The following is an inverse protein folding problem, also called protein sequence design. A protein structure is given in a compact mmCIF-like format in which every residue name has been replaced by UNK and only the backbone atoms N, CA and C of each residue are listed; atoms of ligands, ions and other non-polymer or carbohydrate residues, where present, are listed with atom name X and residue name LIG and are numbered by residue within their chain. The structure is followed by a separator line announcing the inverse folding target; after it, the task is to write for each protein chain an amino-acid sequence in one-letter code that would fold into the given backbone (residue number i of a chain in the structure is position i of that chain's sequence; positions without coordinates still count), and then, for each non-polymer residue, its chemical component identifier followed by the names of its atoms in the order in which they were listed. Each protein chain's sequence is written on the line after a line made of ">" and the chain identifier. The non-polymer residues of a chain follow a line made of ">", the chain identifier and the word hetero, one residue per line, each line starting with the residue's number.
data_IF_174910696224
#
_entry.id   IF_174910696224
#
_cell.length_a   1.000
_cell.length_b   1.000
_cell.length_c   1.000
_cell.angle_alpha   90.00
_cell.angle_beta   90.00
_cell.angle_gamma   90.00
#
_symmetry.space_group_name_H-M   'P 1'
#
loop_
_entity.id
_entity.type
_entity.pdbx_description
1 polymer ?
#
# COMPACT_ATOMS: atom_id res chain seq x y z
N UNK A 1 7.50 6.60 6.92
CA UNK A 1 8.33 6.10 5.45
C UNK A 1 9.11 5.10 5.94
N UNK A 2 9.31 3.81 4.92
CA UNK A 2 10.48 2.71 5.10
C UNK A 2 10.24 2.32 3.54
N UNK A 3 11.78 2.21 3.52
CA UNK A 3 11.49 1.49 1.72
C UNK A 3 11.32 -0.25 1.25
N UNK A 4 10.74 -0.69 0.40
CA UNK A 4 10.11 -2.05 0.57
C UNK A 4 10.93 -2.64 0.96
N UNK A 5 10.48 -4.28 2.21
CA UNK A 5 10.83 -4.81 2.52
C UNK A 5 11.92 -4.32 4.25
N UNK A 6 11.67 -3.04 4.50
CA UNK A 6 12.03 -2.63 5.81
C UNK A 6 11.51 -3.10 6.93
N UNK A 7 10.47 -3.64 7.29
CA UNK A 7 9.61 -4.37 8.33
C UNK A 7 8.70 -3.57 8.99
N UNK A 8 7.88 -2.81 7.94
CA UNK A 8 6.75 -1.84 8.17
C UNK A 8 6.17 -1.95 9.04
N UNK A 9 5.05 -3.95 8.14
CA UNK A 9 4.08 -4.43 8.52
C UNK A 9 4.54 -5.20 10.32
N UNK A 10 5.57 -5.32 10.72
CA UNK A 10 6.46 -5.50 11.93
C UNK A 10 6.02 -4.91 12.88
N UNK A 11 6.17 -3.33 12.13
CA UNK A 11 5.78 -2.57 13.22
C UNK A 11 4.41 -2.33 13.13
N UNK A 12 3.88 -2.61 12.36
CA UNK A 12 2.20 -2.32 12.60
C UNK A 12 1.78 -3.43 13.30
N UNK A 13 2.52 -4.62 13.20
CA UNK A 13 1.94 -5.57 14.60
C UNK A 13 2.59 -5.48 16.12
N UNK A 14 3.64 -4.57 16.40
CA UNK A 14 4.03 -4.18 17.73
C UNK A 14 3.05 -2.95 18.03
N UNK A 15 2.49 -2.51 17.32
CA UNK A 15 2.15 -1.21 17.68
C UNK A 15 0.05 -1.72 18.08
N UNK A 16 -0.13 -2.71 16.84
CA UNK A 16 -1.65 -3.31 17.51
C UNK A 16 -1.24 -3.75 18.25
N UNK A 17 -0.15 -5.13 18.62
CA UNK A 17 -0.24 -5.82 20.32
C UNK A 17 -0.29 -4.62 21.31
N UNK A 18 0.66 -3.26 20.92
CA UNK A 18 0.44 -2.56 22.13
C UNK A 18 -1.01 -2.00 22.51
N UNK A 19 -1.75 -1.64 21.53
CA UNK A 19 -2.95 -0.97 21.47
C UNK A 19 -4.30 -2.17 22.16
N UNK A 20 -4.09 -3.32 21.73
CA UNK A 20 -4.96 -4.41 21.99
C UNK A 20 -4.59 -4.84 23.79
N UNK A 21 -3.52 -4.65 23.89
CA UNK A 21 -2.85 -4.53 25.54
C UNK A 21 -3.95 -3.81 26.10
N UNK A 22 -3.90 -2.63 25.54
CA UNK A 22 -4.90 -1.28 26.50
C UNK A 22 -6.02 -1.97 26.35
N UNK A 23 -7.06 -2.48 25.87
CA UNK A 23 -8.37 -3.04 25.83
C UNK A 23 -8.59 -2.10 25.04
N UNK A 24 -8.11 -1.80 23.49
CA UNK A 24 -8.24 -1.04 22.62
C UNK A 24 -8.41 -1.56 21.14
N UNK A 25 -9.47 -0.88 20.23
CA UNK A 25 -9.38 -1.65 19.02
C UNK A 25 -8.66 -1.12 18.09
N UNK A 26 -8.36 -1.63 17.02
CA UNK A 26 -7.67 -1.17 16.00
C UNK A 26 -8.11 -1.40 14.18
N UNK A 27 -8.31 -0.18 13.23
CA UNK A 27 -8.65 -0.70 12.15
C UNK A 27 -7.01 -0.65 11.05
N UNK A 28 -7.13 -1.39 9.94
CA UNK A 28 -5.81 -1.68 9.72
C UNK A 28 -6.54 -1.69 8.21
N UNK A 29 -5.99 -0.51 7.13
CA UNK A 29 -6.32 -0.12 6.07
C UNK A 29 -5.49 -0.94 5.22
N UNK A 30 -5.62 -1.68 4.34
CA UNK A 30 -4.76 -2.07 3.23
C UNK A 30 -5.76 -1.79 1.72
N UNK A 31 -4.73 -1.83 0.44
CA UNK A 31 -5.23 -1.60 -0.49
C UNK A 31 -6.07 -3.36 -1.18
N UNK A 32 -7.30 -3.09 -1.88
CA UNK A 32 -7.78 -4.62 -2.02
C UNK A 32 -6.89 -5.68 -3.04
N UNK A 33 -5.83 -4.30 -3.69
CA UNK A 33 -4.54 -5.67 -4.37
C UNK A 33 -3.22 -6.09 -3.79
N UNK A 34 -3.32 -5.64 -2.02
CA UNK A 34 -2.29 -5.75 -1.37
C UNK A 34 -3.10 -6.75 -0.12
N UNK A 35 -4.44 -7.12 -0.53
CA UNK A 35 -5.03 -7.79 0.54
C UNK A 35 -5.00 -9.14 0.11
N UNK A 36 -3.59 -10.00 0.68
CA UNK A 36 -3.57 -11.43 -0.23
C UNK A 36 -3.83 -12.16 1.17
N UNK A 37 -4.15 -13.28 0.66
CA UNK A 37 -4.25 -14.45 1.86
C UNK A 37 -3.03 -14.43 2.81
N UNK A 38 -1.57 -14.39 2.31
CA UNK A 38 -0.50 -14.91 3.66
C UNK A 38 -0.62 -13.42 4.35
N UNK A 39 -0.97 -12.20 3.41
CA UNK A 39 -0.88 -10.98 4.40
C UNK A 39 -2.25 -10.89 5.82
N UNK A 40 -3.38 -11.31 5.27
CA UNK A 40 -4.12 -11.76 6.32
C UNK A 40 -3.59 -13.04 7.36
N UNK A 41 -3.71 -14.03 6.44
CA UNK A 41 -2.51 -14.97 7.98
C UNK A 41 -1.78 -14.32 8.83
N UNK A 42 -0.86 -13.49 8.39
CA UNK A 42 -0.32 -13.17 9.46
C UNK A 42 -0.93 -12.31 10.80
N UNK A 43 -1.97 -11.89 10.51
CA UNK A 43 -2.77 -11.05 11.36
C UNK A 43 -3.20 -12.01 12.32
N UNK A 44 -3.60 -13.26 11.64
CA UNK A 44 -4.71 -14.51 12.54
C UNK A 44 -3.65 -15.23 13.54
N UNK A 45 -2.93 -15.30 12.68
CA UNK A 45 -1.67 -16.35 13.38
C UNK A 45 -0.96 -15.21 14.71
N UNK A 46 -1.15 -13.97 14.58
CA UNK A 46 -0.70 -12.96 15.96
C UNK A 46 -1.39 -12.68 16.80
N UNK A 47 -3.02 -12.48 16.44
CA UNK A 47 -3.88 -11.85 17.21
C UNK A 47 -5.45 -12.79 17.19
N UNK A 48 -5.67 -14.63 16.07
CA UNK A 48 -6.47 -14.99 16.42
C UNK A 48 -7.53 -14.71 16.20
N UNK A 49 -8.85 -15.13 16.82
CA UNK A 49 -9.94 -15.27 16.21
C UNK A 49 -10.72 -13.78 16.41
N UNK A 50 -10.21 -12.73 17.55
CA UNK A 50 -10.63 -11.45 17.11
C UNK A 50 -10.55 -10.50 16.34
N UNK A 51 -9.81 -11.69 14.65
CA UNK A 51 -9.27 -10.69 13.61
C UNK A 51 -10.43 -10.88 12.79
N UNK A 52 -10.76 -9.40 12.51
CA UNK A 52 -11.82 -10.20 10.70
C UNK A 52 -11.40 -9.32 9.54
N UNK A 53 -11.88 -9.60 8.42
CA UNK A 53 -11.33 -8.72 7.32
C UNK A 53 -12.95 -8.47 6.02
N UNK A 54 -12.74 -7.58 6.35
CA UNK A 54 -13.90 -6.63 5.46
C UNK A 54 -13.43 -6.49 3.65
N UNK A 55 -13.77 -7.16 2.79
CA UNK A 55 -12.94 -7.09 1.55
C UNK A 55 -14.53 -6.96 0.48
N UNK A 56 -14.32 -6.62 -0.85
CA UNK A 56 -15.34 -6.92 -1.90
C UNK A 56 -16.00 -8.37 -2.06
N UNK A 57 -15.24 -9.39 -1.86
CA UNK A 57 -15.73 -10.38 -2.08
C UNK A 57 -16.71 -11.03 -1.28
N UNK A 58 -16.62 -10.21 0.31
CA UNK A 58 -18.26 -10.54 0.86
C UNK A 58 -19.16 -10.11 0.21
N UNK A 59 -20.45 -11.11 1.13
CA UNK A 59 -22.08 -10.32 0.86
C UNK A 59 -21.95 -9.68 1.57
N UNK A 60 -23.40 -8.87 1.31
CA UNK A 60 -24.25 -7.17 2.41
C UNK A 60 -24.29 -7.97 3.24
N UNK A 61 -24.88 -9.40 4.16
CA UNK A 61 -24.76 -9.95 5.04
C UNK A 61 -23.34 -10.49 5.84
N UNK A 62 -22.48 -10.89 4.99
CA UNK A 62 -21.27 -11.34 5.98
C UNK A 62 -20.61 -9.70 5.95
N UNK A 63 -20.62 -8.61 5.37
CA UNK A 63 -20.20 -7.58 5.89
C UNK A 63 -20.91 -6.75 6.96
N UNK A 64 -22.36 -7.40 7.26
CA UNK A 64 -23.40 -6.72 8.23
C UNK A 64 -22.73 -7.60 9.59
N UNK A 65 -22.75 -8.82 9.27
CA UNK A 65 -22.30 -9.39 10.36
C UNK A 65 -20.99 -8.73 11.03
N UNK A 66 -20.03 -8.71 10.15
CA UNK A 66 -18.37 -8.16 10.73
C UNK A 66 -18.53 -6.73 11.48
N UNK A 67 -19.53 -5.64 10.67
CA UNK A 67 -19.97 -4.56 11.33
C UNK A 67 -20.51 -5.02 12.68
N UNK A 68 -21.15 -5.95 12.69
CA UNK A 68 -22.20 -5.82 13.92
C UNK A 68 -21.16 -6.53 15.17
N UNK A 69 -20.63 -7.70 15.42
CA UNK A 69 -19.44 -8.51 15.83
C UNK A 69 -18.15 -7.17 16.18
N UNK A 70 -17.95 -6.55 15.48
CA UNK A 70 -17.33 -5.44 16.00
C UNK A 70 -17.73 -4.16 16.87
N UNK A 71 -18.99 -3.78 16.59
CA UNK A 71 -19.49 -3.08 17.26
C UNK A 71 -20.47 -3.65 18.70
N UNK A 72 -20.99 -4.75 19.12
CA UNK A 72 -20.68 -5.31 20.26
C UNK A 72 -19.40 -5.29 20.82
N UNK A 73 -18.45 -5.48 20.27
CA UNK A 73 -16.85 -5.69 20.58
C UNK A 73 -16.28 -7.37 21.12
N UNK A 74 -16.60 -7.96 19.91
CA UNK A 74 -16.28 -9.27 19.69
C UNK A 74 -15.00 -9.56 18.60
N UNK A 75 -14.95 -8.35 18.44
CA UNK A 75 -13.38 -8.13 17.15
C UNK A 75 -13.14 -6.78 17.88
N UNK A 76 -11.43 -7.17 17.33
CA UNK A 76 -10.50 -6.27 18.24
C UNK A 76 -9.98 -5.78 17.28
N UNK A 77 -9.65 -6.37 15.78
CA UNK A 77 -9.53 -5.67 14.64
C UNK A 77 -9.97 -6.50 13.21
N UNK A 78 -9.72 -5.21 12.84
CA UNK A 78 -10.82 -5.16 11.37
C UNK A 78 -9.16 -4.56 10.28
N UNK A 79 -9.29 -5.33 9.82
CA UNK A 79 -8.53 -5.31 8.55
C UNK A 79 -9.54 -5.22 6.94
N UNK A 80 -9.17 -3.96 5.92
CA UNK A 80 -9.65 -4.40 4.70
C UNK A 80 -9.44 -2.67 4.20
N UNK A 81 -9.97 -3.09 3.20
CA UNK A 81 -9.74 -1.51 1.91
C UNK A 81 -10.86 -0.30 2.61
N UNK A 82 -10.36 0.82 2.13
CA UNK A 82 -11.04 2.08 2.75
C UNK A 82 -12.57 1.91 3.29
N UNK A 83 -13.42 0.73 3.10
CA UNK A 83 -14.44 0.94 3.26
C UNK A 83 -14.50 0.28 4.85
N UNK A 84 -13.48 -0.48 4.91
CA UNK A 84 -13.00 -0.83 7.05
C UNK A 84 -13.34 0.74 7.47
N UNK A 85 -12.93 1.18 7.36
CA UNK A 85 -12.65 2.93 8.23
C UNK A 85 -13.88 3.18 8.80
N UNK A 86 -15.31 2.44 8.64
CA UNK A 86 -16.45 3.12 9.03
C UNK A 86 -17.15 1.75 10.11
N UNK A 87 -16.16 0.76 10.42
CA UNK A 87 -16.46 0.06 11.02
C UNK A 87 -16.79 1.04 12.19
N UNK A 88 -18.11 0.32 13.59
CA UNK A 88 -17.91 0.98 14.58
C UNK A 88 -17.38 0.75 15.99
N UNK A 89 -16.19 0.52 16.28
CA UNK A 89 -15.61 -0.14 17.07
C UNK A 89 -15.95 0.79 18.34
N UNK A 90 -16.44 0.28 19.70
CA UNK A 90 -16.42 1.88 20.71
C UNK A 90 -15.42 2.25 21.40
N UNK A 91 -14.14 1.59 21.38
CA UNK A 91 -12.71 2.45 21.74
C UNK A 91 -11.91 2.07 20.69
N UNK A 92 -11.72 2.97 19.91
CA UNK A 92 -11.04 2.66 18.86
C UNK A 92 -9.62 3.61 19.46
N UNK A 93 -8.09 2.38 19.14
CA UNK A 93 -7.01 3.08 19.85
C UNK A 93 -5.88 3.54 18.40
N UNK A 94 -6.27 2.85 17.13
CA UNK A 94 -5.27 3.29 16.31
C UNK A 94 -5.63 3.21 15.39
N UNK A 95 -5.82 3.84 14.09
CA UNK A 95 -6.00 3.29 12.34
C UNK A 95 -4.75 3.76 11.64
N UNK A 96 -4.57 2.30 11.04
CA UNK A 96 -2.86 1.90 10.37
C UNK A 96 -3.71 2.61 8.69
N UNK A 97 -3.10 2.67 7.76
CA UNK A 97 -3.05 3.17 6.95
C UNK A 97 -2.05 2.76 6.13
N UNK A 98 -1.59 1.16 5.14
CA UNK A 98 -0.93 0.95 4.58
C UNK A 98 -0.61 1.21 3.62
N UNK A 99 0.18 1.32 2.81
CA UNK A 99 0.52 2.24 1.75
C UNK A 99 -0.47 3.19 1.03
N UNK A 100 -0.44 4.40 2.04
CA UNK A 100 -1.13 5.64 2.19
C UNK A 100 -1.45 6.70 0.79
N UNK A 101 -0.47 5.88 0.26
CA UNK A 101 -0.22 6.64 -1.69
C UNK A 101 -1.36 6.40 -2.34
N UNK A 102 -1.69 5.12 -1.90
CA UNK A 102 -2.58 4.68 -3.17
C UNK A 102 -3.70 5.21 -3.63
N UNK A 103 -4.07 5.37 -4.90
CA UNK A 103 -5.45 5.95 -5.44
C UNK A 103 -6.81 5.53 -5.11
N UNK A 104 -6.20 4.47 -4.97
CA UNK A 104 -7.80 3.29 -4.07
C UNK A 104 -8.77 3.74 -3.05
N UNK A 105 -7.55 4.29 -1.74
CA UNK A 105 -8.17 5.24 -1.06
C UNK A 105 -9.31 6.75 -1.03
N UNK A 106 -9.23 7.36 -2.63
CA UNK A 106 -10.44 8.14 -2.88
C UNK A 106 -11.17 7.27 -3.30
N UNK A 107 -12.62 8.10 -2.84
CA UNK A 107 -13.83 7.12 -2.78
C UNK A 107 -14.25 8.10 -4.40
N UNK A 108 -14.36 7.26 -5.57
CA UNK A 108 -15.48 8.31 -7.20
C UNK A 108 -16.67 8.40 -6.83
N UNK A 109 -17.36 7.13 -6.25
CA UNK A 109 -18.65 7.45 -5.88
C UNK A 109 -18.91 8.07 -4.95
N UNK A 110 -20.34 8.20 -4.51
CA UNK A 110 -20.90 9.02 -3.54
C UNK A 110 -20.88 7.96 -2.52
N UNK A 111 -20.86 8.22 -1.27
CA UNK A 111 -20.17 9.84 -0.98
C UNK A 111 -18.56 9.31 -1.01
N UNK A 112 -18.22 10.98 -1.98
CA UNK A 112 -16.68 11.41 -1.83
C UNK A 112 -16.07 11.30 -0.90
N UNK A 113 -15.17 10.73 -0.29
CA UNK A 113 -14.04 11.08 0.68
C UNK A 113 -12.69 10.41 0.33
N UNK A 114 -11.74 10.87 1.10
CA UNK A 114 -10.06 10.08 1.11
C UNK A 114 -10.02 9.63 2.24
N UNK A 115 -10.05 7.88 2.34
CA UNK A 115 -9.55 7.22 3.59
C UNK A 115 -8.68 8.03 4.58
N UNK A 116 -7.31 8.39 3.96
CA UNK A 116 -6.31 9.16 5.37
C UNK A 116 -6.73 10.56 5.88
N UNK A 117 -7.85 11.10 4.76
CA UNK A 117 -8.03 12.32 5.56
C UNK A 117 -9.49 12.40 6.20
N UNK A 118 -10.43 11.39 5.95
CA UNK A 118 -11.62 10.60 7.15
C UNK A 118 -10.90 9.80 7.99
N UNK A 119 -9.79 9.10 7.94
CA UNK A 119 -9.31 8.46 8.92
C UNK A 119 -8.88 9.54 10.37
N UNK A 120 -7.44 10.62 9.93
CA UNK A 120 -7.50 11.57 11.10
C UNK A 120 -9.08 12.10 11.39
N UNK A 121 -9.59 12.63 11.15
CA UNK A 121 -11.23 12.86 11.66
C UNK A 121 -11.71 12.06 12.65
N UNK A 122 -11.85 10.42 12.21
CA UNK A 122 -12.79 9.42 13.28
C UNK A 122 -11.85 9.29 14.24
N UNK A 123 -10.09 9.14 13.78
CA UNK A 123 -9.47 8.93 15.19
C UNK A 123 -9.10 10.44 15.96
N UNK A 124 -9.05 11.80 16.37
CA UNK A 124 -9.45 12.44 16.51
C UNK A 124 -11.17 12.91 17.38
N UNK A 125 -11.98 12.11 16.77
CA UNK A 125 -13.41 11.92 17.68
C UNK A 125 -12.97 10.57 18.72
N UNK A 126 -12.41 9.51 18.11
CA UNK A 126 -12.48 8.61 19.62
C UNK A 126 -10.66 8.47 20.43
N UNK A 127 -10.12 9.81 20.31
CA UNK A 127 -8.99 10.24 20.98
C UNK A 127 -7.75 8.77 20.35
N UNK A 128 -7.74 8.71 18.95
CA UNK A 128 -6.98 7.47 18.61
C UNK A 128 -5.86 7.75 17.86
N UNK A 129 -4.98 7.13 17.88
CA UNK A 129 -3.54 7.69 16.66
C UNK A 129 -4.13 7.46 15.25
N UNK A 130 -3.65 8.26 14.24
CA UNK A 130 -3.52 7.25 12.57
C UNK A 130 -1.99 7.06 12.59
N UNK A 131 -1.08 5.71 11.94
CA UNK A 131 -0.28 5.68 11.18
C UNK A 131 -0.42 5.48 9.80
N UNK A 132 0.38 6.30 8.96
CA UNK A 132 -0.02 6.48 7.55
C UNK A 132 1.47 5.41 7.32
N UNK A 133 1.47 4.69 6.35
CA UNK A 133 2.71 3.70 6.03
C UNK A 133 2.79 3.58 4.22
N UNK A 134 3.93 3.68 4.33
CA UNK A 134 4.50 3.92 2.81
C UNK A 134 5.63 3.78 2.35
N UNK A 135 6.13 3.02 0.99
CA UNK A 135 7.62 3.07 0.76
C UNK A 135 7.55 4.08 -0.35
N UNK A 136 6.84 4.80 -0.66
CA UNK A 136 6.40 5.99 -1.68
C UNK A 136 5.57 6.97 -1.53
N UNK A 137 5.57 7.69 -0.14
CA UNK A 137 4.84 8.63 0.59
C UNK A 137 3.97 9.60 -0.59
N UNK A 138 2.87 9.90 -0.53
CA UNK A 138 1.96 10.72 -1.30
C UNK A 138 2.72 12.26 -0.64
N UNK A 139 2.92 13.56 -1.86
CA UNK A 139 3.53 14.49 -1.43
C UNK A 139 2.34 15.51 -0.42
N UNK A 140 1.60 15.04 -0.19
CA UNK A 140 0.94 15.69 0.71
C UNK A 140 0.67 15.34 2.30
N UNK A 141 1.16 13.75 2.01
CA UNK A 141 1.52 13.49 3.54
C UNK A 141 2.91 13.87 3.96
N UNK A 142 3.89 13.82 2.85
CA UNK A 142 5.64 13.70 3.41
C UNK A 142 5.58 15.52 3.75
N UNK A 143 4.62 16.31 2.64
CA UNK A 143 5.01 17.76 3.30
C UNK A 143 4.96 18.13 4.55
N UNK A 144 3.54 17.54 4.76
CA UNK A 144 2.75 17.65 5.98
C UNK A 144 3.69 16.91 7.33
N UNK A 145 4.32 16.11 7.42
CA UNK A 145 5.06 15.54 7.66
C UNK A 145 7.03 16.47 7.83
N UNK A 146 6.99 17.04 6.65
CA UNK A 146 8.32 17.82 7.28
C UNK A 146 7.94 19.20 7.74
N UNK A 147 6.46 19.66 7.87
CA UNK A 147 6.04 20.63 8.60
C UNK A 147 6.03 20.69 9.69
N UNK A 148 5.87 19.32 10.06
CA UNK A 148 5.90 19.21 11.67
C UNK A 148 4.33 18.78 12.30
N UNK A 149 3.36 18.54 11.19
CA UNK A 149 1.84 18.46 11.25
C UNK A 149 1.85 17.00 11.69
N UNK A 150 2.95 16.39 11.19
CA UNK A 150 2.48 14.90 11.59
C UNK A 150 4.12 14.18 11.85
N UNK A 151 4.24 13.24 12.65
CA UNK A 151 5.78 12.75 13.53
C UNK A 151 6.20 11.84 12.09
N UNK A 152 7.41 12.11 11.67
CA UNK A 152 7.72 11.33 10.55
C UNK A 152 8.69 10.80 10.98
N UNK A 153 8.56 8.92 10.71
CA UNK A 153 9.58 8.03 11.07
C UNK A 153 10.11 7.72 9.90
N UNK A 154 11.50 7.73 9.85
CA UNK A 154 11.97 6.91 8.63
C UNK A 154 12.92 5.62 8.57
N UNK A 155 12.54 4.16 7.92
CA UNK A 155 13.01 2.98 8.00
C UNK A 155 13.70 2.75 6.50
N UNK A 156 15.18 3.39 6.88
CA UNK A 156 15.65 2.83 5.39
C UNK A 156 16.71 1.90 5.28
N UNK A 157 16.72 0.94 6.38
CA UNK A 157 17.87 -0.23 6.17
C UNK A 157 16.40 -1.33 5.91
N UNK A 158 16.78 -2.61 5.25
CA UNK A 158 16.11 -3.82 5.43
C UNK A 158 16.91 -4.97 6.33
N UNK A 159 16.07 -5.49 6.89
CA UNK A 159 16.49 -6.17 7.97
C UNK A 159 17.08 -7.54 6.93
N UNK A 160 18.48 -8.13 7.52
CA UNK A 160 19.70 -8.54 7.35
C UNK A 160 20.28 -8.37 5.94
N UNK A 161 21.56 -8.82 5.23
CA UNK A 161 22.16 -8.70 4.18
C UNK A 161 21.52 -8.20 2.47
N UNK A 162 20.01 -7.88 2.12
CA UNK A 162 19.87 -7.68 1.06
C UNK A 162 20.13 -6.41 0.84
N UNK A 163 21.00 -6.45 -0.39
CA UNK A 163 21.20 -4.86 -0.96
C UNK A 163 20.50 -4.70 -1.94
N UNK A 164 20.10 -3.41 -2.36
CA UNK A 164 19.31 -2.61 -3.00
C UNK A 164 19.33 -2.97 -4.82
N UNK A 165 18.31 -3.46 -5.63
CA UNK A 165 18.79 -3.71 -6.87
C UNK A 165 20.14 -2.81 -7.40
N UNK A 166 20.52 -2.97 -8.51
CA UNK A 166 21.29 -2.27 -9.33
C UNK A 166 20.21 -1.94 -10.49
N UNK A 167 20.13 -0.23 -10.57
CA UNK A 167 19.24 0.46 -11.55
C UNK A 167 19.90 0.82 -12.43
N UNK A 168 19.11 0.86 -13.81
CA UNK A 168 20.24 1.40 -15.26
C UNK A 168 18.62 2.34 -15.32
N UNK A 169 19.11 3.49 -15.63
CA UNK A 169 18.16 4.49 -16.74
C UNK A 169 18.93 4.34 -18.21
N UNK A 170 17.79 4.30 -19.20
CA UNK A 170 18.55 4.42 -20.46
C UNK A 170 16.98 5.20 -21.02
N UNK A 171 17.53 6.22 -21.99
CA UNK A 171 17.08 7.26 -22.73
C UNK A 171 16.82 6.36 -24.21
N UNK A 172 15.24 6.17 -24.61
CA UNK A 172 15.49 5.48 -25.68
C UNK A 172 15.22 6.85 -26.80
N UNK A 173 15.44 7.62 -26.69
CA UNK A 173 15.59 8.72 -27.58
C UNK A 173 17.29 8.51 -28.34
N UNK A 174 18.11 8.11 -27.29
CA UNK A 174 19.46 8.20 -27.77
C UNK A 174 19.57 6.51 -28.59
N UNK A 175 18.72 5.87 -27.82
CA UNK A 175 18.83 4.36 -28.70
C UNK A 175 18.01 4.30 -29.94
N UNK A 176 17.23 4.99 -30.07
CA UNK A 176 16.72 5.45 -31.60
C UNK A 176 17.98 6.78 -32.36
N UNK A 177 18.38 7.33 -32.36
CA UNK A 177 19.40 8.17 -32.58
C UNK A 177 20.75 6.84 -33.26
N UNK A 178 20.68 6.15 -32.48
CA UNK A 178 21.73 4.94 -32.37
C UNK A 178 21.64 3.74 -33.01
N UNK A 179 20.01 3.86 -34.13
CA UNK A 179 19.43 3.13 -34.97
C UNK A 179 18.88 1.80 -34.00
N UNK A 180 18.77 1.56 -33.05
CA UNK A 180 17.64 0.73 -32.34
C UNK A 180 16.51 1.27 -32.39
N UNK A 181 15.39 0.71 -33.28
CA UNK A 181 13.93 1.01 -33.40
C UNK A 181 12.92 -0.24 -32.56
N UNK A 182 13.68 -0.50 -31.62
CA UNK A 182 13.04 -1.87 -30.52
C UNK A 182 12.28 -0.92 -29.97
N UNK A 183 11.29 -1.83 -29.32
CA UNK A 183 10.35 -1.39 -28.17
C UNK A 183 11.34 -1.58 -26.46
N UNK A 184 12.26 -2.33 -26.84
CA UNK A 184 13.29 -2.56 -25.86
C UNK A 184 15.03 -1.80 -25.95
N UNK A 185 15.49 -1.42 -24.85
CA UNK A 185 17.00 -0.92 -25.17
C UNK A 185 17.81 -1.99 -25.07
N UNK A 186 19.12 -1.55 -26.16
CA UNK A 186 20.29 -2.84 -26.31
C UNK A 186 20.12 -3.08 -24.62
N UNK A 187 20.53 -2.16 -24.04
CA UNK A 187 20.85 -3.13 -22.63
C UNK A 187 19.74 -3.88 -21.52
N UNK A 188 18.19 -3.47 -21.82
CA UNK A 188 17.35 -4.40 -21.25
C UNK A 188 17.39 -5.63 -22.04
N UNK A 189 17.94 -5.87 -23.49
CA UNK A 189 17.73 -6.78 -24.22
C UNK A 189 19.11 -8.09 -23.30
N UNK A 190 20.19 -6.92 -23.79
CA UNK A 190 21.61 -8.17 -22.81
C UNK A 190 20.69 -8.71 -21.58
N UNK A 191 20.48 -7.58 -20.72
CA UNK A 191 20.22 -7.87 -19.05
C UNK A 191 18.55 -9.51 -19.11
N UNK A 192 17.56 -9.56 -20.07
CA UNK A 192 17.32 -10.35 -20.54
C UNK A 192 17.52 -11.84 -20.50
N UNK A 193 18.53 -11.38 -21.95
CA UNK A 193 19.42 -12.81 -22.50
C UNK A 193 20.09 -13.33 -21.44
N UNK A 194 21.02 -12.51 -20.30
CA UNK A 194 21.38 -13.00 -19.54
C UNK A 194 21.16 -13.88 -18.32
N UNK A 195 20.04 -13.64 -18.31
CA UNK A 195 18.77 -14.09 -16.90
C UNK A 195 18.44 -15.41 -17.74
N UNK A 196 17.73 -15.20 -19.04
CA UNK A 196 17.60 -16.36 -19.72
C UNK A 196 18.57 -17.63 -19.74
N UNK A 197 19.90 -17.45 -20.28
CA UNK A 197 20.36 -18.05 -20.49
C UNK A 197 20.83 -18.86 -18.77
N UNK A 198 20.68 -18.15 -17.92
CA UNK A 198 21.04 -18.76 -16.69
C UNK A 198 20.19 -19.00 -15.73
N UNK A 199 18.77 -19.31 -16.47
CA UNK A 199 17.89 -20.20 -16.01
C UNK A 199 16.73 -18.65 -15.17
N UNK A 200 17.18 -18.13 -15.05
CA UNK A 200 16.40 -16.95 -13.77
C UNK A 200 14.99 -16.26 -14.68
N UNK A 201 14.24 -15.68 -13.91
CA UNK A 201 13.13 -15.46 -14.26
C UNK A 201 13.25 -14.07 -14.57
N UNK A 202 12.23 -13.30 -15.44
CA UNK A 202 12.37 -12.13 -16.18
C UNK A 202 11.08 -10.92 -15.88
N UNK A 203 11.11 -9.94 -14.84
CA UNK A 203 9.24 -9.31 -14.66
C UNK A 203 9.66 -8.15 -15.51
N UNK A 204 8.66 -8.27 -16.94
CA UNK A 204 8.25 -6.72 -17.20
C UNK A 204 7.24 -5.96 -17.04
N UNK A 205 7.43 -4.90 -16.30
CA UNK A 205 6.93 -3.85 -15.97
C UNK A 205 6.47 -2.87 -17.13
N UNK A 206 4.83 -2.52 -17.66
CA UNK A 206 4.47 -2.00 -18.46
C UNK A 206 3.36 -1.42 -17.92
N UNK A 207 3.87 0.26 -17.50
CA UNK A 207 2.70 1.43 -17.15
C UNK A 207 1.78 1.47 -18.01
N UNK A 208 1.13 0.82 -19.17
CA UNK A 208 0.27 1.52 -20.41
C UNK A 208 -0.69 0.36 -20.28
N UNK A 209 -2.04 0.78 -20.52
CA UNK A 209 -3.01 0.03 -20.80
C UNK A 209 -3.57 0.36 -22.69
N UNK A 210 -3.52 -0.47 -23.05
CA UNK A 210 -3.84 -0.54 -24.61
C UNK A 210 -2.66 -0.55 -25.73
N UNK A 211 -2.64 -0.51 -26.82
CA UNK A 211 -1.62 -0.69 -27.92
C UNK A 211 -0.85 0.79 -27.81
N UNK A 212 -1.55 1.26 -28.49
CA UNK A 212 -1.34 2.65 -28.27
C UNK A 212 -2.25 4.36 -27.88
N UNK A 213 -1.66 4.81 -26.76
CA UNK A 213 -2.34 6.10 -26.48
C UNK A 213 -2.22 7.55 -26.97
N UNK A 214 -1.26 7.39 -27.72
CA UNK A 214 -0.86 8.62 -28.79
C UNK A 214 0.08 8.41 -29.88
N UNK A 215 0.40 8.87 -30.82
CA UNK A 215 1.16 8.74 -31.93
C UNK A 215 2.32 10.07 -31.65
N UNK A 216 3.54 9.94 -31.56
CA UNK A 216 4.31 10.80 -31.72
C UNK A 216 5.29 10.89 -32.42
N UNK A 217 5.91 11.65 -32.44
CA UNK A 217 7.18 11.98 -33.79
C UNK A 217 8.15 11.10 -33.55
N UNK A 218 9.07 10.13 -34.14
CA UNK A 218 9.89 9.36 -33.38
C UNK A 218 11.63 10.10 -33.18
N UNK A 219 11.13 11.19 -34.01
CA UNK A 219 12.36 12.30 -34.76
C UNK A 219 12.61 13.29 -33.69
N UNK A 220 11.95 13.87 -33.35
CA UNK A 220 12.00 14.68 -31.93
C UNK A 220 10.79 14.77 -31.18
N UNK A 221 9.89 14.00 -30.85
CA UNK A 221 9.21 13.35 -29.62
C UNK A 221 7.96 13.98 -29.49
N UNK A 222 7.60 15.12 -30.65
CA UNK A 222 6.42 15.99 -30.71
C UNK A 222 5.18 14.96 -30.10
N UNK A 223 4.07 15.16 -30.07
CA UNK A 223 2.78 14.34 -29.48
C UNK A 223 1.63 14.92 -30.02
#
# INVERSE_FOLDING_TARGET
>A
FGVTGSGKTEVYMEMIAHVLNKGRQVIVLIPEIALTYQTVLRFYKRFGDRVSVINSSLSQGEKYDQIRRAGDGELDVIIGPRSALFTPFPDLGVIIVDEEHESSYKSESMPKYHARETAVKIAAMHRASVVLGSATPSTEAYYRAKRGEYKLFEMMARPGASTLPKVYTIDLREELKQGNRSVFSRKLRELIDSRLQAREQTMLFLNRRGYAGFISCRACGHV
#
